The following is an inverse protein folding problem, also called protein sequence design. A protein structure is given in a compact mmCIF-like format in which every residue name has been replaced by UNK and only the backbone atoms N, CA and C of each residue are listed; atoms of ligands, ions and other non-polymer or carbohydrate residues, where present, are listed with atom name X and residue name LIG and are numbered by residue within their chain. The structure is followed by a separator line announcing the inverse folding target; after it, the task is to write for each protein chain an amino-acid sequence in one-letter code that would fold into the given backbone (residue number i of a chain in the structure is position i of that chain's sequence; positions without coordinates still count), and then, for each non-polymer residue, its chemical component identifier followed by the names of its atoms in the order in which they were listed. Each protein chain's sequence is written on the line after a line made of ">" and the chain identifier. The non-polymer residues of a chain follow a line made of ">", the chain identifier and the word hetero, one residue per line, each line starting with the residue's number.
data_IF_083385878803
#
_entry.id   IF_083385878803
#
_cell.length_a   1.000
_cell.length_b   1.000
_cell.length_c   1.000
_cell.angle_alpha   90.00
_cell.angle_beta   90.00
_cell.angle_gamma   90.00
#
_symmetry.space_group_name_H-M   'P 1'
#
loop_
_entity.id
_entity.type
_entity.pdbx_description
1 polymer ?
#
# COMPACT_ATOMS: atom_id res chain seq x y z
N UNK A 1 35.82 22.80 -23.67
CA UNK A 1 35.97 20.97 -23.64
C UNK A 1 34.57 21.03 -22.98
N UNK A 2 34.34 19.87 -23.66
CA UNK A 2 32.37 19.50 -23.36
C UNK A 2 33.38 17.95 -23.06
N UNK A 3 32.89 17.75 -21.56
CA UNK A 3 33.24 16.41 -20.55
C UNK A 3 31.91 15.86 -20.97
N UNK A 4 31.97 15.01 -22.09
CA UNK A 4 31.26 13.64 -21.92
C UNK A 4 30.68 12.42 -21.62
N UNK A 5 30.35 12.85 -20.17
CA UNK A 5 30.12 11.52 -19.39
C UNK A 5 29.16 10.53 -20.25
N UNK A 6 30.12 9.46 -20.43
CA UNK A 6 30.04 8.20 -21.08
C UNK A 6 28.77 7.58 -20.59
N UNK A 7 27.68 7.70 -19.68
CA UNK A 7 26.60 6.72 -18.85
C UNK A 7 27.11 4.94 -19.53
N UNK A 8 27.83 4.52 -19.13
CA UNK A 8 27.99 3.08 -19.50
C UNK A 8 26.48 2.29 -18.86
N UNK A 9 25.49 2.37 -19.75
CA UNK A 9 24.10 1.13 -19.79
C UNK A 9 25.36 -0.25 -19.57
N UNK A 10 25.19 -0.77 -18.37
CA UNK A 10 25.64 -2.18 -17.81
C UNK A 10 24.92 -2.93 -18.61
N UNK A 11 24.66 -3.91 -19.54
CA UNK A 11 23.66 -4.76 -20.10
C UNK A 11 23.94 -5.97 -19.26
N UNK A 12 23.38 -5.91 -18.19
CA UNK A 12 23.56 -6.70 -17.56
C UNK A 12 23.04 -8.67 -18.32
N UNK A 13 23.79 -9.23 -18.01
CA UNK A 13 24.14 -10.93 -18.59
C UNK A 13 22.51 -11.55 -17.86
N UNK A 14 21.95 -12.52 -18.68
CA UNK A 14 20.79 -13.11 -18.31
C UNK A 14 20.91 -14.05 -16.66
N UNK A 15 22.55 -14.08 -16.88
CA UNK A 15 22.84 -14.81 -15.41
C UNK A 15 22.62 -14.08 -14.05
N UNK A 16 23.20 -12.48 -14.54
CA UNK A 16 23.09 -11.30 -13.53
C UNK A 16 21.75 -11.05 -13.53
N UNK A 17 20.83 -11.22 -13.97
CA UNK A 17 19.24 -10.91 -13.68
C UNK A 17 18.72 -12.44 -12.79
N UNK A 18 19.14 -13.54 -13.00
CA UNK A 18 18.55 -14.55 -12.35
C UNK A 18 19.49 -14.59 -10.53
N UNK A 19 20.35 -14.27 -11.17
CA UNK A 19 21.11 -14.03 -9.58
C UNK A 19 20.52 -13.02 -8.47
N UNK A 20 20.09 -11.60 -9.27
CA UNK A 20 19.82 -10.82 -9.05
C UNK A 20 18.04 -10.94 -8.04
N UNK A 21 16.93 -11.67 -9.01
CA UNK A 21 15.73 -11.85 -8.90
C UNK A 21 16.03 -12.84 -7.52
N UNK A 22 16.81 -13.59 -7.33
CA UNK A 22 17.24 -14.77 -6.13
C UNK A 22 17.72 -14.17 -5.11
N UNK A 23 17.88 -12.97 -5.19
CA UNK A 23 18.37 -11.94 -4.20
C UNK A 23 17.47 -11.00 -3.40
N UNK A 24 16.36 -10.77 -4.59
CA UNK A 24 15.39 -9.96 -3.99
C UNK A 24 14.56 -11.05 -3.23
N UNK A 25 13.92 -11.88 -3.51
CA UNK A 25 13.26 -13.37 -3.34
C UNK A 25 14.12 -13.59 -1.89
N UNK A 26 14.78 -13.60 -2.00
CA UNK A 26 15.67 -14.56 -0.59
C UNK A 26 15.00 -13.58 0.46
N UNK A 27 15.57 -12.17 0.10
CA UNK A 27 15.71 -10.99 1.53
C UNK A 27 13.93 -10.64 1.67
N UNK A 28 13.42 -11.44 0.94
CA UNK A 28 11.72 -10.73 0.97
C UNK A 28 11.32 -11.79 1.42
N UNK A 29 11.69 -13.43 1.53
CA UNK A 29 10.84 -14.33 2.32
C UNK A 29 11.56 -14.35 3.75
N UNK A 30 13.20 -13.90 3.81
CA UNK A 30 13.31 -13.78 5.16
C UNK A 30 12.82 -12.81 5.47
N UNK A 31 12.46 -11.73 5.21
CA UNK A 31 11.88 -10.51 6.01
C UNK A 31 10.24 -10.85 6.28
N UNK A 32 9.77 -11.56 5.57
CA UNK A 32 8.17 -11.99 5.90
C UNK A 32 8.27 -12.96 6.53
N UNK A 33 9.15 -14.05 6.68
CA UNK A 33 8.98 -14.98 7.69
C UNK A 33 9.30 -14.29 9.44
N UNK A 34 10.71 -13.33 8.85
CA UNK A 34 10.79 -13.08 10.49
C UNK A 34 9.78 -11.99 11.16
N UNK A 35 9.12 -11.20 10.25
CA UNK A 35 7.38 -10.10 10.59
C UNK A 35 6.67 -11.15 11.14
N UNK A 36 6.36 -12.66 10.11
CA UNK A 36 5.45 -13.54 11.24
C UNK A 36 5.94 -13.82 12.90
N UNK A 37 6.66 -14.32 12.53
CA UNK A 37 7.27 -15.11 14.17
C UNK A 37 7.26 -13.54 14.96
N UNK A 38 7.63 -12.75 14.55
CA UNK A 38 7.57 -11.23 15.32
C UNK A 38 6.31 -10.85 16.13
N UNK A 39 5.29 -10.92 14.92
CA UNK A 39 3.61 -11.39 14.91
C UNK A 39 3.23 -12.02 16.14
N UNK A 40 3.65 -13.49 15.97
CA UNK A 40 3.62 -14.45 16.81
C UNK A 40 4.10 -13.67 18.58
N UNK A 41 5.32 -13.79 18.31
CA UNK A 41 6.09 -13.31 20.03
C UNK A 41 5.57 -11.85 20.10
N UNK A 42 4.97 -11.00 19.77
CA UNK A 42 4.25 -9.88 20.32
C UNK A 42 3.08 -10.56 20.90
N UNK A 43 2.04 -10.55 20.21
CA UNK A 43 0.61 -11.60 20.83
C UNK A 43 1.36 -12.22 21.95
N UNK A 44 1.87 -13.42 21.94
CA UNK A 44 2.30 -14.27 23.14
C UNK A 44 2.69 -13.06 24.29
N UNK A 45 3.88 -12.51 23.97
CA UNK A 45 4.27 -11.38 25.05
C UNK A 45 3.27 -10.47 25.52
N UNK A 46 2.35 -9.83 24.86
CA UNK A 46 1.44 -8.90 25.11
C UNK A 46 0.22 -9.59 25.83
N UNK A 47 -0.30 -10.72 25.60
CA UNK A 47 -1.11 -11.76 26.29
C UNK A 47 -0.56 -11.70 28.10
N UNK A 48 0.40 -12.53 27.85
CA UNK A 48 1.28 -12.87 28.53
C UNK A 48 1.76 -12.47 30.26
N UNK A 49 2.21 -10.82 29.28
CA UNK A 49 2.86 -9.78 29.74
C UNK A 49 1.62 -8.78 30.16
N UNK A 50 0.43 -8.79 30.16
CA UNK A 50 -0.41 -8.09 30.15
C UNK A 50 -0.95 -6.29 29.81
N UNK A 51 -0.02 -6.48 28.89
CA UNK A 51 0.07 -5.00 28.29
C UNK A 51 -0.38 -4.57 26.85
N UNK A 52 -1.22 -3.64 26.88
CA UNK A 52 -2.52 -3.21 26.16
C UNK A 52 -1.18 -2.42 25.17
N UNK A 53 -0.03 -1.77 25.35
CA UNK A 53 0.10 -1.61 24.55
C UNK A 53 1.42 -2.50 23.72
N UNK A 54 1.76 -3.63 23.91
CA UNK A 54 2.13 -4.51 23.28
C UNK A 54 1.15 -5.40 22.41
N UNK A 55 0.03 -5.73 22.71
CA UNK A 55 -0.83 -6.15 22.06
C UNK A 55 -1.45 -4.89 21.14
N UNK A 56 -1.77 -3.60 20.65
CA UNK A 56 -1.70 -2.59 20.21
C UNK A 56 -0.20 -2.77 18.90
N UNK A 57 0.65 -3.19 19.23
CA UNK A 57 1.94 -3.01 18.74
C UNK A 57 1.93 -4.46 17.53
N UNK A 58 1.40 -5.42 18.42
CA UNK A 58 1.38 -6.70 17.54
C UNK A 58 -0.16 -6.71 16.90
N UNK A 59 -0.64 -6.28 16.66
CA UNK A 59 -1.71 -5.73 15.92
C UNK A 59 -1.69 -5.28 14.68
N UNK A 60 -0.94 -3.97 15.13
CA UNK A 60 0.21 -3.47 14.11
C UNK A 60 1.07 -3.98 13.16
N UNK A 61 1.44 -4.41 13.60
CA UNK A 61 2.70 -5.68 12.87
C UNK A 61 1.72 -7.20 12.18
N UNK A 62 0.53 -7.66 12.80
CA UNK A 62 -0.40 -8.39 11.95
C UNK A 62 -0.65 -7.82 10.57
N UNK A 63 -1.19 -6.59 10.70
CA UNK A 63 -1.99 -5.82 9.55
C UNK A 63 -1.08 -5.37 8.33
N UNK A 64 0.48 -5.27 8.80
CA UNK A 64 1.25 -4.99 7.65
C UNK A 64 1.69 -6.84 6.94
N UNK A 65 1.56 -7.86 7.89
CA UNK A 65 1.60 -9.38 7.33
C UNK A 65 0.95 -9.34 6.57
N UNK A 66 -0.46 -9.01 7.04
CA UNK A 66 -1.91 -9.68 6.23
C UNK A 66 -2.18 -9.06 4.97
N UNK A 67 -1.71 -7.48 4.94
CA UNK A 67 -1.74 -6.77 3.84
C UNK A 67 -0.43 -7.09 2.35
N UNK A 68 0.26 -7.75 3.40
CA UNK A 68 1.49 -8.33 2.27
C UNK A 68 0.66 -9.85 1.92
N UNK A 69 0.34 -11.00 2.66
CA UNK A 69 -0.05 -12.06 2.14
C UNK A 69 -1.37 -11.52 1.20
N UNK A 70 -2.14 -10.69 1.21
CA UNK A 70 -3.34 -10.30 0.82
C UNK A 70 -2.83 -10.02 -0.79
N UNK A 71 -2.25 -8.97 -0.68
CA UNK A 71 -1.15 -8.34 -2.18
C UNK A 71 -0.62 -9.64 -3.08
N UNK A 72 -0.19 -10.56 -2.18
CA UNK A 72 0.36 -11.50 -3.17
C UNK A 72 -0.73 -12.66 -3.34
N UNK A 73 -1.72 -13.12 -2.56
CA UNK A 73 -2.98 -13.82 -2.85
C UNK A 73 -3.45 -13.53 -4.14
N UNK A 74 -4.09 -12.09 -3.86
CA UNK A 74 -4.79 -11.47 -5.01
C UNK A 74 -4.15 -10.87 -6.16
N UNK A 75 -3.33 -10.36 -6.35
CA UNK A 75 -2.08 -10.19 -7.46
C UNK A 75 -2.54 -11.43 -8.37
N UNK A 76 -2.94 -12.60 -7.67
CA UNK A 76 -2.93 -13.57 -8.90
C UNK A 76 -4.40 -13.68 -9.30
N UNK A 77 -5.58 -13.60 -8.85
CA UNK A 77 -6.81 -13.61 -8.90
C UNK A 77 -6.77 -12.47 -9.91
N UNK A 78 -6.34 -11.07 -9.52
CA UNK A 78 -6.71 -9.75 -10.48
C UNK A 78 -6.35 -9.66 -11.74
N UNK A 79 -4.61 -10.78 -11.90
CA UNK A 79 -4.38 -10.68 -13.31
C UNK A 79 -4.94 -11.72 -13.78
N UNK A 80 -6.14 -12.42 -13.62
CA UNK A 80 -6.77 -12.93 -14.56
C UNK A 80 -7.33 -11.89 -15.94
N UNK A 81 -7.31 -12.62 -16.79
CA UNK A 81 -7.40 -11.89 -17.89
C UNK A 81 -9.00 -12.06 -18.16
N UNK A 82 -9.92 -10.78 -19.18
CA UNK A 82 -11.34 -10.77 -19.29
C UNK A 82 -11.70 -12.26 -19.63
N UNK A 83 -12.92 -12.60 -18.98
CA UNK A 83 -13.59 -13.89 -18.89
C UNK A 83 -15.33 -13.56 -19.50
N UNK A 84 -16.04 -14.31 -19.63
CA UNK A 84 -17.19 -14.38 -20.14
C UNK A 84 -18.10 -13.70 -18.76
N UNK A 85 -17.69 -13.79 -17.38
CA UNK A 85 -18.01 -13.04 -16.51
C UNK A 85 -18.11 -11.99 -16.10
N UNK A 86 -16.66 -11.60 -16.53
CA UNK A 86 -16.04 -10.06 -16.44
C UNK A 86 -15.45 -9.50 -17.37
N UNK A 87 -16.34 -8.42 -17.99
CA UNK A 87 -15.42 -8.09 -19.68
C UNK A 87 -14.74 -7.14 -19.58
N UNK A 88 -14.54 -6.54 -17.89
CA UNK A 88 -13.38 -5.87 -17.54
C UNK A 88 -12.14 -6.19 -16.71
N UNK A 89 -12.51 -7.81 -17.07
CA UNK A 89 -11.37 -8.39 -15.91
C UNK A 89 -11.32 -8.60 -14.51
N UNK A 90 -10.41 -8.66 -13.72
CA UNK A 90 -10.56 -9.22 -11.91
C UNK A 90 -9.97 -8.29 -11.21
N UNK A 91 -9.40 -7.52 -11.82
CA UNK A 91 -8.59 -6.10 -11.36
C UNK A 91 -9.17 -5.74 -9.74
N UNK A 92 -10.82 -5.33 -9.65
CA UNK A 92 -11.55 -5.13 -8.60
C UNK A 92 -11.38 -6.02 -7.53
N UNK A 93 -10.76 -7.23 -7.81
CA UNK A 93 -11.05 -8.21 -6.89
C UNK A 93 -9.97 -8.07 -5.14
N UNK A 94 -9.03 -7.52 -6.03
CA UNK A 94 -7.40 -6.72 -5.23
C UNK A 94 -8.05 -5.77 -4.29
N UNK A 95 -9.07 -4.91 -4.92
CA UNK A 95 -9.45 -3.46 -4.37
C UNK A 95 -10.50 -4.38 -3.46
N UNK A 96 -11.24 -4.79 -3.61
CA UNK A 96 -12.12 -5.37 -2.55
C UNK A 96 -11.78 -5.88 -1.42
N UNK A 97 -11.02 -6.72 -1.85
CA UNK A 97 -9.90 -7.52 -0.19
C UNK A 97 -9.20 -6.31 -0.05
N UNK A 98 -8.63 -5.92 -0.36
CA UNK A 98 -7.72 -4.55 -0.08
C UNK A 98 -9.12 -3.89 1.28
N UNK A 99 -10.13 -3.22 0.80
CA UNK A 99 -11.00 -2.92 1.88
C UNK A 99 -12.00 -3.81 2.38
N UNK A 100 -11.73 -4.94 2.44
CA UNK A 100 -12.33 -5.78 3.98
C UNK A 100 -11.06 -5.78 4.88
N UNK A 101 -10.07 -5.88 4.31
CA UNK A 101 -8.70 -5.86 5.51
C UNK A 101 -8.52 -4.23 6.36
N UNK A 102 -9.17 -3.30 5.07
CA UNK A 102 -9.02 -1.67 6.17
C UNK A 102 -10.40 -1.72 6.81
N UNK A 103 -10.96 -2.45 6.59
CA UNK A 103 -12.47 -2.34 7.77
C UNK A 103 -12.45 -2.90 8.75
N UNK A 104 -11.37 -4.22 8.50
CA UNK A 104 -11.37 -5.23 9.79
C UNK A 104 -10.19 -4.55 10.71
N UNK A 105 -9.39 -3.82 9.74
CA UNK A 105 -8.06 -3.26 10.64
C UNK A 105 -8.52 -1.92 11.91
N UNK A 106 -9.64 -1.22 10.52
CA UNK A 106 -10.61 0.19 11.61
C UNK A 106 -11.37 -0.20 12.71
N UNK A 107 -11.56 -1.53 12.77
CA UNK A 107 -12.38 -1.75 13.63
C UNK A 107 -11.81 -2.72 14.68
N UNK A 108 -10.93 -3.20 15.03
CA UNK A 108 -9.52 -3.39 15.84
C UNK A 108 -9.07 -2.68 16.61
N UNK A 109 -8.73 -1.14 15.44
CA UNK A 109 -7.65 -0.08 15.90
C UNK A 109 -8.72 0.42 17.37
N UNK A 110 -10.15 0.61 16.50
CA UNK A 110 -11.33 1.60 17.27
C UNK A 110 -11.40 0.68 18.19
N UNK A 111 -11.16 -0.89 18.90
CA UNK A 111 -11.47 -1.94 19.30
C UNK A 111 -10.31 -2.03 21.05
N UNK A 112 -8.95 -1.51 20.21
CA UNK A 112 -7.69 -0.82 21.11
C UNK A 112 -7.74 0.56 21.60
N UNK A 113 -8.61 1.82 20.97
CA UNK A 113 -8.77 2.94 21.56
C UNK A 113 -9.54 2.57 22.69
N UNK A 114 -10.74 1.83 22.40
CA UNK A 114 -11.85 1.81 23.28
C UNK A 114 -11.53 1.36 25.28
N UNK A 115 -10.62 0.23 24.52
CA UNK A 115 -10.07 -0.31 25.83
C UNK A 115 -9.17 0.66 26.34
N UNK A 116 -8.08 0.81 25.31
CA UNK A 116 -7.19 2.13 26.46
C UNK A 116 -7.69 3.39 26.78
N UNK A 117 -8.90 4.29 26.34
CA UNK A 117 -9.48 4.98 26.86
C UNK A 117 -10.02 4.74 28.56
N UNK A 118 -11.13 3.51 28.12
CA UNK A 118 -11.77 3.12 29.65
C UNK A 118 -10.54 3.14 30.37
N UNK A 119 -9.17 1.99 30.29
CA UNK A 119 -8.19 1.88 31.31
C UNK A 119 -7.68 3.47 31.62
N UNK A 120 -7.69 4.06 30.88
CA UNK A 120 -7.37 5.67 31.62
C UNK A 120 -8.11 6.54 32.31
N UNK A 121 -9.69 6.05 31.81
CA UNK A 121 -10.52 6.86 32.68
C UNK A 121 -10.97 6.07 34.04
N UNK A 122 -10.45 4.81 34.20
CA UNK A 122 -10.56 4.00 35.11
C UNK A 122 -9.37 4.60 36.37
N UNK A 123 -8.09 4.72 35.96
CA UNK A 123 -6.84 5.26 36.63
C UNK A 123 -7.87 6.83 36.94
N UNK A 124 -7.62 7.31 35.93
CA UNK A 124 -8.49 9.22 36.78
C UNK A 124 -9.41 9.22 37.71
N UNK A 125 -10.31 7.99 37.94
CA UNK A 125 -11.42 7.65 38.66
C UNK A 125 -10.98 7.25 39.92
N UNK A 126 -9.30 6.90 40.00
CA UNK A 126 -8.95 6.58 41.10
C UNK A 126 -8.97 5.23 41.41
N UNK A 127 -9.06 4.32 40.22
CA UNK A 127 -8.75 3.09 40.14
C UNK A 127 -7.46 2.56 39.82
N UNK A 128 -7.35 1.08 40.35
CA UNK A 128 -5.63 0.52 40.30
C UNK A 128 -5.94 0.16 38.85
N UNK A 129 -4.54 -0.05 38.06
CA UNK A 129 -4.06 -0.30 36.96
C UNK A 129 -3.08 -1.62 37.01
N UNK A 130 -3.25 -2.65 35.92
CA UNK A 130 -2.28 -3.63 36.63
C UNK A 130 -1.12 -2.90 35.47
N UNK A 131 -0.30 -3.13 35.97
CA UNK A 131 1.23 -2.54 35.79
C UNK A 131 1.57 -4.11 34.90
N UNK A 132 2.55 -2.99 33.64
CA UNK A 132 2.37 -4.41 32.36
C UNK A 132 3.85 -5.00 33.05
N UNK A 133 3.67 -6.67 32.34
CA UNK A 133 4.94 -7.73 32.92
C UNK A 133 6.35 -7.29 32.26
N UNK A 134 6.92 -7.55 32.63
CA UNK A 134 8.88 -7.62 31.94
C UNK A 134 8.85 -8.02 31.02
N UNK A 135 8.24 -9.31 30.69
CA UNK A 135 7.77 -9.89 29.34
C UNK A 135 7.68 -9.32 28.22
N UNK A 136 6.86 -8.47 28.30
CA UNK A 136 6.10 -7.84 27.48
C UNK A 136 7.11 -6.24 27.03
N UNK A 137 8.05 -5.27 28.04
CA UNK A 137 9.59 -5.00 28.12
C UNK A 137 10.21 -5.70 27.03
N UNK A 138 10.72 -6.64 27.33
CA UNK A 138 11.92 -7.24 26.77
C UNK A 138 11.26 -7.43 25.27
N UNK A 139 9.94 -8.20 25.14
CA UNK A 139 9.49 -8.25 23.70
C UNK A 139 9.83 -7.06 22.52
N UNK A 140 9.19 -5.62 23.40
CA UNK A 140 9.59 -5.21 22.45
C UNK A 140 10.75 -4.60 22.36
N UNK A 141 11.62 -4.68 22.85
CA UNK A 141 12.97 -4.66 23.00
C UNK A 141 13.50 -5.64 21.33
N UNK A 142 13.28 -6.43 21.95
CA UNK A 142 13.73 -7.27 20.87
C UNK A 142 13.08 -7.19 19.58
N UNK A 143 11.60 -6.91 19.27
CA UNK A 143 11.07 -6.08 18.22
C UNK A 143 11.75 -5.07 17.55
N UNK A 144 12.05 -3.94 17.92
CA UNK A 144 12.68 -3.37 17.55
C UNK A 144 14.63 -3.86 17.33
N UNK A 145 15.12 -4.51 17.84
CA UNK A 145 16.62 -4.83 17.05
C UNK A 145 16.13 -5.63 16.27
N UNK A 146 15.18 -6.64 16.36
CA UNK A 146 15.20 -7.62 14.84
C UNK A 146 14.89 -6.63 14.12
N UNK A 147 13.77 -5.75 13.99
CA UNK A 147 13.44 -4.85 12.74
C UNK A 147 14.53 -4.14 12.32
N UNK A 148 15.27 -3.57 13.06
CA UNK A 148 16.33 -2.52 13.09
C UNK A 148 17.33 -3.84 11.94
N UNK A 149 18.00 -4.93 12.64
CA UNK A 149 18.56 -6.01 11.88
C UNK A 149 18.42 -6.40 10.50
N UNK A 150 16.89 -6.62 10.38
CA UNK A 150 15.97 -6.62 9.01
C UNK A 150 15.77 -5.34 8.27
N UNK A 151 15.90 -3.63 8.87
CA UNK A 151 16.52 -2.94 7.89
C UNK A 151 17.42 -3.08 7.44
N UNK A 152 18.52 -2.97 7.73
CA UNK A 152 20.32 -2.84 7.28
C UNK A 152 20.20 -4.10 6.69
N UNK A 153 19.92 -5.68 6.77
CA UNK A 153 20.25 -6.61 5.77
C UNK A 153 19.42 -6.03 4.69
N UNK A 154 18.13 -5.83 4.53
CA UNK A 154 17.24 -5.65 3.55
C UNK A 154 17.66 -4.31 2.78
N UNK A 155 18.48 -3.05 2.86
CA UNK A 155 19.18 -2.17 2.71
C UNK A 155 19.64 -2.03 1.75
N UNK A 156 21.12 -3.05 2.49
CA UNK A 156 22.16 -3.34 1.69
C UNK A 156 21.58 -4.41 0.65
N UNK A 157 20.70 -5.42 0.71
CA UNK A 157 20.57 -6.42 -0.79
C UNK A 157 19.80 -5.03 -1.79
N UNK A 158 18.89 -4.06 -1.38
CA UNK A 158 18.35 -3.53 -2.02
C UNK A 158 19.36 -2.59 -2.95
N UNK A 159 20.11 -1.96 -2.22
CA UNK A 159 21.63 -0.80 -2.74
C UNK A 159 22.35 -1.94 -3.99
N UNK A 160 22.38 -2.94 -3.31
CA UNK A 160 22.97 -4.20 -4.51
C UNK A 160 22.41 -4.40 -5.69
N UNK A 161 21.49 -4.09 -5.37
CA UNK A 161 20.28 -5.19 -6.15
C UNK A 161 19.89 -3.79 -7.23
N UNK A 162 20.33 -2.88 -6.75
CA UNK A 162 19.44 -1.56 -7.47
C UNK A 162 18.12 -1.87 -7.56
N UNK A 163 17.58 -2.36 -6.62
CA UNK A 163 15.96 -2.27 -6.71
C UNK A 163 15.31 -1.45 -5.15
N UNK A 164 14.50 -0.20 -5.90
CA UNK A 164 13.93 0.53 -4.98
C UNK A 164 12.69 -0.21 -4.27
N UNK A 165 12.72 -1.01 -4.78
CA UNK A 165 11.37 -2.04 -4.09
C UNK A 165 11.67 -2.39 -2.92
N UNK A 166 12.83 -2.59 -3.10
CA UNK A 166 13.59 -3.52 -1.31
C UNK A 166 13.95 -2.52 -0.91
N UNK A 167 14.56 -1.34 -1.30
CA UNK A 167 14.87 -0.40 -0.19
C UNK A 167 13.72 0.42 -0.02
N UNK A 168 12.50 0.79 -0.54
CA UNK A 168 11.21 0.90 0.14
C UNK A 168 10.52 0.12 1.39
N UNK A 169 10.80 -1.41 1.33
CA UNK A 169 10.52 -2.66 1.75
C UNK A 169 11.72 -2.05 2.74
N UNK A 170 12.69 -1.85 2.88
CA UNK A 170 13.83 -2.04 3.80
C UNK A 170 12.81 -0.68 5.01
N UNK A 171 12.48 0.81 4.75
CA UNK A 171 12.68 1.76 5.10
C UNK A 171 10.98 1.34 5.93
N UNK A 172 10.25 0.87 5.01
CA UNK A 172 8.85 -0.03 5.83
C UNK A 172 9.34 -0.84 7.05
N UNK A 173 9.98 -1.37 7.01
CA UNK A 173 10.97 -1.98 8.43
C UNK A 173 11.28 -1.01 9.90
N UNK A 174 11.98 -0.11 9.09
CA UNK A 174 12.62 0.51 9.93
C UNK A 174 11.40 1.99 10.61
N UNK A 175 10.52 2.08 9.73
CA UNK A 175 9.34 2.56 10.29
C UNK A 175 8.45 2.30 11.33
N UNK A 176 8.09 0.49 10.94
CA UNK A 176 7.80 -0.21 12.10
C UNK A 176 8.42 -0.27 13.75
N UNK A 177 9.87 -0.10 13.23
CA UNK A 177 10.54 -0.26 14.52
C UNK A 177 10.66 1.18 15.11
N UNK A 178 10.33 2.46 14.90
CA UNK A 178 9.63 3.57 15.23
C UNK A 178 8.49 3.69 16.08
N UNK A 179 7.53 2.75 15.53
CA UNK A 179 6.24 2.74 15.86
C UNK A 179 6.62 1.84 17.35
N UNK A 180 7.48 0.82 17.40
CA UNK A 180 7.75 -0.23 18.50
C UNK A 180 8.61 0.43 19.38
N UNK A 181 9.30 1.45 19.23
CA UNK A 181 9.70 2.36 20.28
C UNK A 181 8.74 3.08 21.20
N UNK A 182 7.37 3.62 20.94
CA UNK A 182 6.33 4.31 21.54
C UNK A 182 5.48 2.91 22.36
N UNK A 183 5.72 2.27 22.41
CA UNK A 183 5.27 0.90 22.50
C UNK A 183 6.64 0.63 24.21
N UNK A 184 7.81 0.49 23.89
CA UNK A 184 8.71 0.21 24.26
C UNK A 184 8.71 1.32 25.72
N UNK A 185 8.56 2.82 25.00
CA UNK A 185 8.60 3.92 26.24
C UNK A 185 7.16 3.20 27.04
N UNK A 186 6.54 3.09 26.83
CA UNK A 186 5.16 3.23 27.44
C UNK A 186 5.32 2.03 28.33
N UNK A 187 5.46 0.99 28.04
CA UNK A 187 5.69 -0.19 29.11
C UNK A 187 6.58 -0.55 29.79
N UNK A 188 8.01 0.49 29.12
CA UNK A 188 8.85 0.72 30.07
C UNK A 188 9.02 1.59 31.11
N UNK A 189 8.09 2.69 30.89
CA UNK A 189 8.15 3.90 31.63
C UNK A 189 6.64 3.48 33.00
N UNK A 190 5.76 2.51 32.15
CA UNK A 190 4.82 1.75 33.47
C UNK A 190 5.88 1.12 34.44
N UNK A 191 6.47 0.31 34.16
CA UNK A 191 7.20 -0.40 34.87
C UNK A 191 8.07 0.11 35.83
N UNK A 192 9.41 0.85 35.06
CA UNK A 192 10.21 1.35 36.02
C UNK A 192 9.37 2.74 36.77
N UNK A 193 8.95 2.98 36.26
CA UNK A 193 8.53 4.54 37.40
C UNK A 193 7.09 4.01 38.68
N UNK A 194 6.28 2.68 38.62
CA UNK A 194 6.08 1.97 39.61
C UNK A 194 4.52 1.88 39.15
N UNK A 195 3.70 1.62 40.10
CA UNK A 195 2.39 1.36 40.00
C UNK A 195 1.68 2.57 39.04
N UNK A 196 1.89 3.66 40.20
CA UNK A 196 1.00 4.90 39.46
C UNK A 196 1.45 5.22 38.81
N UNK A 197 2.98 5.02 37.94
CA UNK A 197 2.45 5.04 36.50
C UNK A 197 1.93 3.83 35.45
N UNK A 198 1.55 3.10 35.74
CA UNK A 198 0.79 2.06 34.79
C UNK A 198 -0.34 2.56 33.88
N UNK A 199 -0.14 3.85 33.84
CA UNK A 199 -1.29 4.51 32.48
C UNK A 199 -0.56 4.25 31.58
N UNK A 200 0.94 4.37 31.62
CA UNK A 200 1.76 4.68 30.66
C UNK A 200 1.53 3.97 29.26
N UNK A 201 1.07 2.17 29.84
CA UNK A 201 0.60 1.14 29.30
C UNK A 201 -0.47 2.25 28.46
N UNK A 202 -1.51 1.91 28.48
CA UNK A 202 -3.15 2.08 27.95
C UNK A 202 -2.56 3.55 27.07
N UNK A 203 -2.04 4.19 27.63
CA UNK A 203 -1.56 5.80 26.89
C UNK A 203 -0.96 5.58 25.23
N UNK A 204 0.03 4.27 25.56
CA UNK A 204 1.23 4.07 24.55
C UNK A 204 0.18 3.18 23.58
N UNK A 205 -0.87 1.93 23.99
CA UNK A 205 -1.90 1.53 23.13
C UNK A 205 -2.99 2.38 22.48
N UNK A 206 -3.54 3.52 23.39
CA UNK A 206 -3.84 4.66 22.28
C UNK A 206 -3.19 5.12 21.42
N UNK A 207 -2.05 5.45 21.91
CA UNK A 207 -1.41 6.36 20.40
C UNK A 207 -1.51 5.15 19.42
N UNK A 208 -0.66 3.66 19.25
CA UNK A 208 -0.43 3.14 18.22
C UNK A 208 -2.08 3.27 18.02
N UNK A 209 -2.92 3.03 18.23
CA UNK A 209 -4.54 3.04 17.71
C UNK A 209 -4.49 3.92 16.66
N UNK A 210 -3.91 5.02 16.79
CA UNK A 210 -4.21 6.19 16.26
C UNK A 210 -3.36 5.86 14.63
N UNK A 211 -2.35 5.85 14.81
CA UNK A 211 -1.25 5.16 14.20
C UNK A 211 -2.75 4.05 13.06
N UNK A 212 -3.22 2.52 13.85
CA UNK A 212 -3.46 1.54 12.87
C UNK A 212 -5.03 2.24 11.81
N UNK A 213 -5.51 3.39 12.64
CA UNK A 213 -6.77 3.83 12.30
C UNK A 213 -6.04 4.58 10.89
N UNK A 214 -5.57 5.22 10.99
CA UNK A 214 -4.91 5.91 9.83
C UNK A 214 -4.23 5.54 8.89
N UNK A 215 -3.77 4.10 9.23
CA UNK A 215 -3.29 2.85 7.98
C UNK A 215 -4.93 2.85 7.33
N UNK A 216 -5.56 2.32 8.02
CA UNK A 216 -6.68 1.98 7.85
C UNK A 216 -7.31 2.48 6.94
N UNK A 217 -7.53 4.20 7.16
CA UNK A 217 -8.05 4.81 6.18
C UNK A 217 -7.60 4.89 5.05
N UNK A 218 -5.95 4.90 5.29
CA UNK A 218 -5.25 5.23 3.97
C UNK A 218 -5.45 4.34 2.78
N UNK A 219 -5.80 2.80 3.54
CA UNK A 219 -6.08 1.47 2.39
C UNK A 219 -7.44 2.09 2.26
N UNK A 220 -8.40 1.88 3.02
CA UNK A 220 -9.67 2.10 2.62
C UNK A 220 -10.44 3.05 1.73
N UNK A 221 -10.00 4.54 1.82
CA UNK A 221 -10.09 5.19 1.04
C UNK A 221 -9.84 5.40 -0.41
N UNK A 222 -8.46 4.82 -0.78
CA UNK A 222 -8.42 4.80 -2.26
C UNK A 222 -9.54 3.32 -2.74
N UNK A 223 -9.72 2.65 -2.17
CA UNK A 223 -10.50 1.43 -2.78
C UNK A 223 -12.27 2.00 -2.74
N UNK A 224 -12.47 2.40 -1.70
CA UNK A 224 -14.01 2.75 -2.21
C UNK A 224 -14.15 3.95 -3.22
N UNK A 225 -13.12 4.84 -3.09
CA UNK A 225 -12.76 5.55 -4.29
C UNK A 225 -12.87 4.85 -5.64
N UNK A 226 -12.01 3.54 -5.90
CA UNK A 226 -12.44 2.80 -7.15
C UNK A 226 -13.58 2.05 -7.64
N UNK A 227 -14.21 1.60 -6.33
CA UNK A 227 -15.29 0.86 -6.15
C UNK A 227 -16.52 1.80 -6.48
N UNK A 228 -16.56 2.78 -5.94
CA UNK A 228 -17.42 4.28 -6.34
C UNK A 228 -17.17 4.72 -7.82
N UNK A 229 -16.49 4.00 -8.78
CA UNK A 229 -16.14 4.66 -9.83
C UNK A 229 -15.61 6.07 -9.74
N UNK A 230 -14.55 6.33 -9.32
CA UNK A 230 -13.91 7.56 -9.03
C UNK A 230 -13.12 8.12 -9.91
N UNK A 231 -13.36 9.24 -10.55
CA UNK A 231 -12.47 9.30 -11.89
C UNK A 231 -11.34 9.76 -11.65
N UNK A 232 -10.23 9.32 -12.64
CA UNK A 232 -8.74 9.97 -12.75
C UNK A 232 -8.47 11.42 -12.14
N UNK A 233 -6.93 11.72 -11.29
CA UNK A 233 -6.53 12.68 -10.72
C UNK A 233 -6.81 13.47 -12.28
N UNK A 234 -6.93 15.22 -12.20
CA UNK A 234 -6.64 16.03 -13.22
C UNK A 234 -5.64 16.12 -14.63
N UNK A 235 -4.57 15.73 -13.36
CA UNK A 235 -3.73 15.91 -14.30
C UNK A 235 -3.40 14.48 -15.45
N UNK A 236 -3.63 13.60 -14.95
CA UNK A 236 -4.25 12.28 -15.81
C UNK A 236 -5.17 12.66 -17.13
N UNK A 237 -6.16 12.90 -16.42
CA UNK A 237 -7.16 13.21 -17.27
C UNK A 237 -6.72 14.34 -18.50
N UNK A 238 -6.03 15.66 -17.94
CA UNK A 238 -5.72 16.87 -18.96
C UNK A 238 -4.42 15.93 -19.81
N UNK A 239 -3.26 14.65 -19.35
CA UNK A 239 -2.42 14.25 -20.09
C UNK A 239 -3.31 13.30 -21.21
N UNK A 240 -4.51 12.58 -20.93
CA UNK A 240 -5.27 11.92 -22.11
C UNK A 240 -5.90 12.88 -23.22
N UNK A 241 -6.65 13.95 -22.41
CA UNK A 241 -6.91 14.74 -23.76
C UNK A 241 -5.93 15.48 -24.12
N UNK A 242 -4.40 15.68 -23.85
CA UNK A 242 -3.60 16.13 -24.71
C UNK A 242 -2.96 15.19 -25.57
N UNK A 243 -2.90 13.98 -25.17
CA UNK A 243 -2.88 12.81 -26.27
C UNK A 243 -3.67 12.69 -27.30
N UNK A 244 -5.29 12.79 -27.38
CA UNK A 244 -6.09 13.16 -27.94
C UNK A 244 -5.91 14.45 -29.09
N UNK A 245 -5.41 15.18 -28.58
CA UNK A 245 -5.51 16.55 -29.42
C UNK A 245 -4.07 16.49 -30.13
N UNK A 246 -3.49 15.89 -30.06
CA UNK A 246 -2.00 15.61 -30.26
C UNK A 246 -2.48 15.00 -32.16
N UNK A 247 -3.82 14.28 -32.27
CA UNK A 247 -4.04 13.79 -33.48
C UNK A 247 -4.72 14.30 -34.61
N UNK A 248 -4.24 14.45 -36.28
CA UNK A 248 -4.74 15.76 -36.89
C UNK A 248 -5.99 15.47 -36.81
N UNK A 249 -6.77 16.16 -37.04
CA UNK A 249 -8.41 16.07 -37.55
C UNK A 249 -9.55 16.11 -36.34
N UNK A 250 -8.38 15.76 -35.36
CA UNK A 250 -9.31 16.01 -33.90
C UNK A 250 -9.67 17.07 -33.17
N UNK A 251 -10.66 17.11 -33.04
CA UNK A 251 -11.11 18.73 -31.90
C UNK A 251 -11.80 18.82 -30.92
N UNK A 252 -12.25 19.55 -30.04
CA UNK A 252 -12.92 19.34 -29.19
C UNK A 252 -13.56 18.17 -28.62
N UNK A 253 -12.32 17.50 -27.42
CA UNK A 253 -12.43 16.32 -26.80
C UNK A 253 -13.33 16.88 -25.50
N UNK A 254 -14.74 16.27 -25.51
CA UNK A 254 -14.98 16.41 -24.51
C UNK A 254 -15.84 14.63 -23.77
N UNK A 255 -17.08 14.83 -22.68
CA UNK A 255 -17.66 14.07 -22.05
C UNK A 255 -16.75 12.75 -21.59
N UNK A 256 -15.65 13.06 -21.52
CA UNK A 256 -14.52 12.49 -20.65
C UNK A 256 -14.64 12.23 -18.98
N UNK A 257 -15.15 10.28 -19.54
CA UNK A 257 -15.01 9.92 -18.39
C UNK A 257 -13.51 8.62 -18.07
N UNK A 258 -13.41 8.69 -16.58
CA UNK A 258 -12.35 7.96 -16.35
C UNK A 258 -12.98 7.05 -15.50
N UNK A 259 -11.63 5.98 -14.84
CA UNK A 259 -11.84 5.24 -13.63
C UNK A 259 -10.65 4.40 -13.94
N UNK A 260 -10.64 3.79 -12.66
CA UNK A 260 -9.65 2.82 -12.49
C UNK A 260 -10.20 0.95 -12.06
N UNK A 261 -9.49 0.17 -12.45
CA UNK A 261 -9.92 -1.29 -12.72
C UNK A 261 -8.29 -1.86 -12.27
N UNK A 262 -8.61 -2.00 -10.77
CA UNK A 262 -7.66 -2.35 -10.13
C UNK A 262 -6.03 -1.35 -10.71
N UNK A 263 -4.93 -2.40 -11.71
CA UNK A 263 -3.55 -1.76 -11.83
C UNK A 263 -3.81 -0.63 -13.36
N UNK A 264 -4.84 -1.11 -13.73
CA UNK A 264 -5.83 -0.26 -15.74
C UNK A 264 -6.42 0.84 -15.35
N UNK A 265 -6.76 1.22 -16.36
CA UNK A 265 -7.52 2.48 -16.13
C UNK A 265 -8.81 2.11 -17.47
N UNK A 266 -9.94 2.48 -17.51
CA UNK A 266 -10.82 2.79 -18.28
C UNK A 266 -11.06 4.38 -18.68
N UNK A 267 -11.03 4.86 -19.98
CA UNK A 267 -11.06 5.74 -20.65
C UNK A 267 -12.30 5.49 -21.32
N UNK A 268 -13.20 6.79 -21.46
CA UNK A 268 -14.66 6.87 -22.32
C UNK A 268 -14.11 8.30 -22.76
N UNK A 269 -14.38 8.55 -24.33
CA UNK A 269 -13.83 9.86 -24.33
C UNK A 269 -14.60 10.26 -26.16
N UNK A 270 -15.37 11.75 -26.00
CA UNK A 270 -16.15 11.98 -27.47
C UNK A 270 -14.65 13.13 -27.92
N UNK A 271 -15.16 12.69 -29.21
CA UNK A 271 -13.87 13.78 -30.30
C UNK A 271 -14.64 14.06 -31.01
N UNK A 272 -14.53 14.95 -32.07
CA UNK A 272 -15.17 15.80 -33.27
C UNK A 272 -14.17 15.77 -33.93
N UNK A 273 -15.15 15.28 -35.36
CA UNK A 273 -14.10 15.32 -36.47
C UNK A 273 -14.91 15.47 -37.85
N UNK A 274 -14.16 16.33 -38.70
CA UNK A 274 -14.85 16.29 -40.01
C UNK A 274 -15.76 15.89 -40.53
N UNK A 275 -17.17 16.06 -40.50
CA UNK A 275 -18.61 14.74 -40.90
C UNK A 275 -18.22 13.91 -42.29
N UNK A 276 -17.53 15.30 -43.36
CA UNK A 276 -17.14 14.68 -44.78
C UNK A 276 -16.17 13.23 -45.05
N UNK A 277 -15.10 13.30 -44.03
CA UNK A 277 -14.45 12.40 -44.24
C UNK A 277 -15.06 10.80 -44.30
N UNK A 278 -14.19 10.02 -44.91
CA UNK A 278 -14.72 8.34 -44.64
C UNK A 278 -14.57 8.26 -43.59
N UNK A 279 -15.60 6.91 -42.84
CA UNK A 279 -15.72 6.27 -41.75
C UNK A 279 -14.29 5.41 -41.68
N UNK A 280 -13.98 4.78 -42.64
CA UNK A 280 -12.65 4.42 -42.73
C UNK A 280 -11.27 4.90 -42.25
N UNK A 281 -11.37 6.40 -42.15
CA UNK A 281 -10.49 7.45 -41.76
C UNK A 281 -10.99 8.02 -40.54
N UNK A 282 -12.08 8.04 -39.97
CA UNK A 282 -12.20 8.41 -38.88
C UNK A 282 -11.68 7.27 -37.68
N UNK A 283 -12.65 5.88 -38.28
CA UNK A 283 -11.69 4.79 -37.49
C UNK A 283 -10.40 4.64 -37.26
N UNK A 284 -9.41 4.75 -38.30
CA UNK A 284 -7.85 4.49 -37.96
C UNK A 284 -7.51 5.74 -36.98
N UNK A 285 -7.91 7.09 -37.48
CA UNK A 285 -7.56 8.00 -36.31
C UNK A 285 -8.38 7.42 -34.90
N UNK A 286 -9.62 6.88 -34.87
CA UNK A 286 -9.62 6.63 -32.86
C UNK A 286 -8.93 5.53 -33.07
N UNK A 287 -8.42 4.20 -33.65
CA UNK A 287 -7.64 3.29 -33.40
C UNK A 287 -5.67 4.04 -33.22
N UNK A 288 -5.61 4.89 -33.75
CA UNK A 288 -4.40 5.54 -33.35
C UNK A 288 -4.55 6.43 -32.23
N UNK A 289 -5.40 6.55 -31.71
CA UNK A 289 -5.37 7.62 -30.46
C UNK A 289 -5.93 6.46 -29.03
N UNK A 290 -6.41 5.46 -29.17
CA UNK A 290 -6.47 4.02 -28.80
C UNK A 290 -4.95 3.12 -28.19
N UNK A 291 -4.09 3.08 -29.25
CA UNK A 291 -3.00 2.34 -29.32
C UNK A 291 -1.97 3.44 -28.62
N UNK A 292 -2.24 4.72 -28.74
CA UNK A 292 -0.89 5.91 -28.05
C UNK A 292 -1.73 5.69 -26.53
N UNK A 293 -2.82 5.81 -25.96
CA UNK A 293 -3.60 5.85 -24.82
C UNK A 293 -2.73 4.54 -24.12
N UNK A 294 -3.04 3.13 -24.98
CA UNK A 294 -2.76 2.02 -24.45
C UNK A 294 -0.97 1.83 -24.36
N UNK A 295 -0.15 2.90 -24.94
CA UNK A 295 1.16 2.54 -25.11
C UNK A 295 1.84 3.66 -23.66
N UNK A 296 0.93 4.42 -23.40
CA UNK A 296 1.17 5.22 -22.42
C UNK A 296 0.38 4.70 -20.86
N UNK A 297 -0.43 4.17 -21.30
CA UNK A 297 -1.05 3.62 -19.61
C UNK A 297 -1.38 2.24 -19.52
N UNK A 298 -0.55 1.34 -20.44
CA UNK A 298 -0.17 -0.33 -20.07
C UNK A 298 -1.60 -0.38 -21.29
N UNK A 299 -1.09 -1.86 -21.81
CA UNK A 299 -1.72 -2.51 -22.65
C UNK A 299 -3.57 -2.95 -22.34
N UNK A 300 -3.69 -3.39 -20.98
CA UNK A 300 -4.93 -3.78 -20.51
C UNK A 300 -5.73 -2.47 -20.52
N UNK A 301 -5.24 -1.45 -20.67
CA UNK A 301 -6.05 0.00 -20.21
C UNK A 301 -7.42 0.14 -21.61
N UNK A 302 -8.36 0.15 -20.85
CA UNK A 302 -9.93 0.04 -22.01
C UNK A 302 -9.97 1.54 -22.29
N UNK A 303 -10.05 1.78 -23.63
CA UNK A 303 -10.34 3.00 -24.15
C UNK A 303 -11.48 2.74 -24.92
N UNK A 304 -12.71 3.73 -25.10
CA UNK A 304 -13.51 4.06 -25.62
C UNK A 304 -13.62 5.02 -26.41
N UNK A 305 -13.88 5.16 -27.87
CA UNK A 305 -14.09 6.50 -28.32
C UNK A 305 -15.10 6.71 -29.12
N UNK A 306 -15.59 7.83 -29.14
CA UNK A 306 -16.93 7.96 -29.90
C UNK A 306 -16.69 9.31 -30.44
N UNK A 307 -16.89 9.06 -31.97
CA UNK A 307 -16.89 9.90 -32.83
C UNK A 307 -18.52 10.52 -33.34
N UNK A 308 -17.43 11.93 -33.45
CA UNK A 308 -19.13 12.79 -33.63
C UNK A 308 -18.29 14.00 -34.47
N UNK A 309 -19.46 13.92 -35.78
CA UNK A 309 -18.98 15.17 -36.48
C UNK A 309 -19.33 16.83 -36.14
N UNK A 310 -18.05 17.09 -36.42
CA UNK A 310 -17.69 18.51 -36.23
C UNK A 310 -19.63 19.58 -36.44
N UNK A 311 -20.02 21.00 -35.37
CA UNK A 311 -20.78 21.03 -35.76
C UNK A 311 -21.38 22.45 -36.77
#
# INVERSE_FOLDING_TARGET
>A
RAIFVRSKTIVMTELDKKIREKEIYRVTLVGSFVNFLLVIFKFLAGIAGHSAAMLADAVHSLSDFITDVVVILFVRISNKPVDKSHDYGHGKYETLATAFIGMALLGVGFGILWNGATDILVFLRGGELRQPGMLALVAAIISILLKEILYQYTVRVGKRCHSQAVVANAWHHRSDALSSIATAAGIGGAILLGPHWAVLDPIAAVTVSFFIMRVSIRLLVPCLDELLEKSLPDSVEREIEGIVLSFDGVSEPHHLRTRRIGNNYAIEIHIRMDGNISLHKAHETATGIEHRLKEKFGEDTHVGIHVEPVK
#
